data_IF_212840607288
#
_entry.id   IF_212840607288
#
_cell.length_a   1.000
_cell.length_b   1.000
_cell.length_c   1.000
_cell.angle_alpha   90.00
_cell.angle_beta   90.00
_cell.angle_gamma   90.00
#
_symmetry.space_group_name_H-M   'P 1'
#
loop_
_entity.id
_entity.type
_entity.pdbx_description
1 polymer ?
#
# COMPACT_ATOMS: atom_id res chain seq x y z
N UNK A 1 -0.47 0.10 3.70
CA UNK A 1 -0.44 1.73 3.06
C UNK A 1 -1.05 1.67 1.78
N UNK A 2 -0.54 0.99 0.28
CA UNK A 2 -1.50 0.92 -0.57
C UNK A 2 -2.78 0.58 -0.54
N UNK A 3 -3.09 0.09 0.29
CA UNK A 3 -4.64 0.50 0.17
C UNK A 3 -5.41 1.63 0.59
N UNK A 4 -4.58 2.29 1.49
CA UNK A 4 -4.90 3.85 2.25
C UNK A 4 -3.99 4.68 1.25
N UNK A 5 -3.82 4.80 0.61
CA UNK A 5 -3.07 5.38 -1.00
C UNK A 5 -4.00 5.25 -2.02
N UNK A 6 -4.65 4.08 -2.41
CA UNK A 6 -5.33 3.69 -3.19
C UNK A 6 -6.70 4.42 -3.00
N UNK A 7 -7.67 4.54 -1.66
CA UNK A 7 -8.46 4.81 -1.47
C UNK A 7 -8.47 6.50 -1.06
N UNK A 8 -7.50 7.18 -1.01
CA UNK A 8 -6.51 8.47 -0.78
C UNK A 8 -6.65 9.09 -2.43
N UNK A 9 -6.17 8.30 -3.63
CA UNK A 9 -6.11 9.22 -4.79
C UNK A 9 -7.49 8.76 -6.05
N UNK A 10 -8.60 7.47 -5.30
CA UNK A 10 -9.76 7.74 -5.66
C UNK A 10 -10.86 8.70 -5.06
N UNK A 11 -10.81 9.60 -3.90
CA UNK A 11 -11.26 10.36 -3.41
C UNK A 11 -10.73 11.44 -4.40
N UNK A 12 -9.24 11.70 -4.57
CA UNK A 12 -8.85 12.86 -4.91
C UNK A 12 -9.10 13.05 -6.63
N UNK A 13 -9.87 11.82 -7.15
CA UNK A 13 -9.76 11.58 -8.89
C UNK A 13 -8.42 11.82 -9.17
N UNK A 14 -7.67 11.29 -8.63
CA UNK A 14 -6.15 11.09 -9.73
C UNK A 14 -6.37 10.28 -10.85
N UNK A 15 -5.62 10.77 -11.92
CA UNK A 15 -5.37 9.95 -13.60
C UNK A 15 -4.58 8.87 -12.67
N UNK A 16 -4.60 7.98 -14.02
CA UNK A 16 -3.42 6.37 -14.01
C UNK A 16 -1.88 6.78 -13.73
N UNK A 17 -1.79 7.94 -14.52
CA UNK A 17 -0.37 8.30 -13.98
C UNK A 17 -0.10 8.97 -12.97
N UNK A 18 -0.63 9.07 -12.21
CA UNK A 18 -0.53 10.04 -10.79
C UNK A 18 -0.54 8.92 -10.01
N UNK A 19 -1.69 7.77 -9.92
CA UNK A 19 -1.74 6.70 -9.11
C UNK A 19 -0.58 6.10 -8.92
N UNK A 20 0.03 5.63 -10.29
CA UNK A 20 1.29 4.69 -10.40
C UNK A 20 2.20 6.31 -9.47
N UNK A 21 2.60 7.16 -9.66
CA UNK A 21 3.59 7.86 -9.13
C UNK A 21 3.05 7.73 -7.82
N UNK A 22 1.78 8.10 -7.07
CA UNK A 22 1.48 7.67 -5.27
C UNK A 22 1.61 6.66 -5.48
N UNK A 23 1.51 5.25 -5.63
CA UNK A 23 2.54 4.42 -5.20
C UNK A 23 3.72 3.89 -5.31
N UNK A 24 4.65 4.93 -6.29
CA UNK A 24 6.10 4.92 -6.30
C UNK A 24 6.43 5.21 -4.26
N UNK A 25 5.42 6.73 -4.24
CA UNK A 25 6.11 7.33 -3.34
C UNK A 25 5.57 6.51 -1.92
N UNK A 26 4.10 6.05 -2.11
CA UNK A 26 3.80 4.71 -0.91
C UNK A 26 5.30 4.11 -0.58
N UNK A 27 5.41 3.26 -1.72
CA UNK A 27 6.57 2.48 -1.60
C UNK A 27 7.75 2.86 -1.30
N UNK A 28 8.53 4.04 -1.04
CA UNK A 28 9.90 4.17 -0.31
C UNK A 28 9.17 4.78 0.80
N UNK A 29 8.51 4.58 1.53
CA UNK A 29 7.91 4.38 2.95
C UNK A 29 7.98 2.88 3.57
N UNK A 30 8.04 1.87 2.61
CA UNK A 30 7.06 0.36 3.16
C UNK A 30 8.64 0.11 4.73
N UNK A 31 7.42 -0.22 5.65
CA UNK A 31 8.22 -0.73 6.57
C UNK A 31 7.28 -1.38 8.13
N UNK A 32 8.18 -1.40 9.17
CA UNK A 32 7.22 -2.24 10.17
C UNK A 32 7.38 -3.51 10.34
N UNK A 33 8.15 -4.11 11.49
CA UNK A 33 8.95 -4.90 12.04
C UNK A 33 7.70 -5.56 13.42
N UNK A 34 7.82 -6.87 12.60
CA UNK A 34 6.93 -7.80 13.82
C UNK A 34 7.50 -7.94 15.54
N UNK A 35 9.21 -7.29 15.48
CA UNK A 35 9.70 -7.60 16.60
C UNK A 35 8.95 -6.29 18.10
N UNK A 36 8.03 -5.64 17.69
CA UNK A 36 7.56 -4.48 18.40
C UNK A 36 5.79 -4.60 18.98
N UNK A 37 5.94 -6.47 18.80
CA UNK A 37 4.31 -6.37 18.88
C UNK A 37 3.99 -6.84 20.42
N UNK A 38 3.31 -6.34 20.98
CA UNK A 38 2.93 -6.07 22.59
C UNK A 38 3.59 -4.76 23.09
N UNK A 39 4.06 -3.26 22.18
CA UNK A 39 4.04 -2.38 22.77
C UNK A 39 2.87 -1.54 21.65
N UNK A 40 3.28 -0.17 22.50
CA UNK A 40 2.55 1.02 21.52
C UNK A 40 2.80 1.45 20.26
N UNK A 41 4.22 0.36 19.83
CA UNK A 41 4.87 0.98 18.30
C UNK A 41 3.71 -0.24 17.51
N UNK A 42 2.75 -1.30 17.73
CA UNK A 42 2.27 -1.87 17.13
C UNK A 42 0.77 -1.18 16.41
N UNK A 43 -0.12 -0.77 16.99
CA UNK A 43 -1.10 0.21 17.20
C UNK A 43 -0.66 1.40 16.09
N UNK A 44 0.57 1.81 16.59
CA UNK A 44 1.69 2.72 15.74
C UNK A 44 1.69 3.27 13.79
N UNK A 45 1.85 1.48 14.20
CA UNK A 45 2.04 1.32 12.69
C UNK A 45 0.67 1.39 11.71
N UNK A 46 -0.07 1.61 11.86
CA UNK A 46 -1.60 1.45 11.36
C UNK A 46 -1.96 2.80 10.88
N UNK A 47 -1.94 3.86 11.75
CA UNK A 47 -1.68 5.02 12.22
C UNK A 47 -1.08 5.93 11.13
N UNK A 48 0.11 5.24 11.21
CA UNK A 48 1.49 5.82 10.44
C UNK A 48 0.90 5.71 9.06
N UNK A 49 0.63 3.92 9.11
CA UNK A 49 0.82 4.02 7.63
C UNK A 49 -0.51 4.64 6.68
N UNK A 50 -1.42 4.84 7.48
CA UNK A 50 -2.68 5.43 7.10
C UNK A 50 -2.09 6.73 6.65
N UNK A 51 -1.81 7.77 7.32
CA UNK A 51 -0.90 9.32 7.33
C UNK A 51 -0.35 9.19 6.05
N UNK A 52 0.89 8.10 5.88
CA UNK A 52 1.71 8.16 4.77
C UNK A 52 1.01 7.87 3.62
N UNK A 53 -0.05 7.03 3.41
CA UNK A 53 -1.17 6.82 2.22
C UNK A 53 -1.74 8.08 1.69
N UNK A 54 -2.22 8.89 2.78
CA UNK A 54 -2.78 10.08 2.32
C UNK A 54 -1.65 11.26 1.73
N UNK A 55 -0.86 11.36 2.55
CA UNK A 55 0.67 11.97 1.90
C UNK A 55 1.30 11.80 0.90
N UNK A 56 0.95 10.55 -0.05
CA UNK A 56 1.67 9.50 -1.09
C UNK A 56 0.89 10.77 -2.30
N UNK A 57 -0.55 10.38 -1.84
CA UNK A 57 -1.41 10.74 -2.90
C UNK A 57 -1.32 11.99 -3.15
N UNK A 58 -1.45 12.84 -1.91
CA UNK A 58 -1.49 14.33 -2.33
C UNK A 58 -0.41 14.99 -3.14
N UNK A 59 1.15 14.08 -2.75
CA UNK A 59 2.42 14.78 -3.42
C UNK A 59 1.86 14.29 -4.98
N UNK A 60 1.63 12.93 -5.61
CA UNK A 60 1.19 12.87 -6.38
C UNK A 60 -0.08 13.73 -7.16
N UNK A 61 -0.57 14.09 -6.90
CA UNK A 61 -1.29 15.13 -6.77
C UNK A 61 -0.85 16.53 -7.52
N UNK A 62 0.16 16.92 -5.91
CA UNK A 62 0.87 18.40 -6.68
C UNK A 62 2.38 18.15 -7.66
N UNK A 63 2.28 17.26 -8.34
CA UNK A 63 3.26 16.61 -9.23
C UNK A 63 4.36 16.03 -8.58
N UNK A 64 4.12 15.70 -7.55
CA UNK A 64 5.55 14.83 -6.67
C UNK A 64 6.05 13.84 -8.15
N UNK A 65 7.42 13.16 -7.90
CA UNK A 65 7.77 12.14 -8.90
C UNK A 65 8.36 11.28 -8.27
N UNK A 66 8.20 9.53 -8.89
CA UNK A 66 8.42 8.59 -8.05
C UNK A 66 9.10 7.24 -9.27
N UNK A 67 8.96 6.34 -8.68
CA UNK A 67 9.81 5.05 -9.47
C UNK A 67 7.96 4.74 -9.60
N UNK A 68 8.03 4.05 -11.14
CA UNK A 68 6.94 3.82 -11.21
C UNK A 68 6.50 2.10 -11.55
N UNK A 69 7.62 1.62 -11.57
CA UNK A 69 7.61 0.00 -10.99
C UNK A 69 8.14 -0.45 -10.17
N UNK A 70 7.47 0.22 -8.76
CA UNK A 70 7.60 -0.23 -7.40
C UNK A 70 7.33 -0.98 -6.79
N UNK A 71 6.59 -1.96 -7.37
CA UNK A 71 6.01 -3.38 -6.91
C UNK A 71 6.53 -4.34 -7.87
N UNK A 72 7.00 -4.52 -9.28
CA UNK A 72 7.03 -5.20 -10.14
C UNK A 72 8.96 -5.20 -10.92
N UNK A 73 9.34 -4.18 -10.24
CA UNK A 73 10.37 -3.82 -11.19
C UNK A 73 11.63 -4.79 -10.27
N UNK A 74 13.00 -4.91 -11.27
CA UNK A 74 13.64 -5.48 -10.61
C UNK A 74 14.19 -4.92 -8.95
N UNK A 75 14.22 -3.83 -8.62
CA UNK A 75 14.27 -3.78 -7.43
C UNK A 75 13.25 -3.30 -6.92
N UNK A 76 11.90 -3.48 -7.22
CA UNK A 76 10.81 -3.68 -6.55
C UNK A 76 10.32 -4.16 -5.11
N UNK A 77 9.18 -4.21 -4.81
CA UNK A 77 8.83 -4.90 -3.34
C UNK A 77 8.79 -6.34 -3.49
N UNK A 78 8.24 -7.12 -4.81
CA UNK A 78 7.64 -8.33 -5.37
C UNK A 78 9.49 -9.13 -4.71
N UNK A 79 10.67 -8.14 -5.08
CA UNK A 79 11.66 -8.93 -5.86
C UNK A 79 12.82 -8.75 -4.54
N UNK A 80 12.74 -7.29 -3.42
CA UNK A 80 13.35 -6.88 -2.30
C UNK A 80 12.73 -7.75 -1.41
N UNK A 81 11.37 -8.07 -1.07
CA UNK A 81 10.50 -8.78 -0.15
C UNK A 81 10.41 -9.67 -0.19
N UNK A 82 10.40 -10.69 -1.26
CA UNK A 82 10.25 -11.97 -1.05
C UNK A 82 11.09 -12.95 -1.26
N UNK A 83 10.94 -13.46 -1.31
CA UNK A 83 12.29 -15.08 -2.16
C UNK A 83 11.64 -15.63 -3.23
N UNK A 84 10.34 -15.66 -2.92
CA UNK A 84 9.44 -16.26 -3.94
C UNK A 84 8.45 -15.21 -4.85
N UNK A 85 8.95 -13.93 -5.61
CA UNK A 85 8.33 -13.26 -6.51
C UNK A 85 6.61 -13.75 -7.36
N UNK A 86 5.72 -13.44 -6.95
CA UNK A 86 4.58 -13.63 -8.25
C UNK A 86 3.37 -12.96 -8.04
N UNK A 87 3.29 -11.66 -9.40
CA UNK A 87 2.58 -10.65 -9.44
C UNK A 87 1.05 -11.20 -9.75
N UNK A 88 1.17 -12.56 -10.16
CA UNK A 88 -0.15 -13.40 -10.77
C UNK A 88 -0.97 -13.08 -9.55
N UNK A 89 -1.11 -13.02 -8.17
CA UNK A 89 -1.50 -13.18 -6.80
C UNK A 89 -2.20 -12.13 -7.06
N UNK A 90 -1.54 -10.76 -7.74
CA UNK A 90 -1.51 -9.56 -7.24
C UNK A 90 -2.87 -9.49 -8.40
N UNK A 91 -2.45 -10.12 -9.84
CA UNK A 91 -3.66 -9.18 -11.03
C UNK A 91 -4.03 -10.12 -11.55
N UNK A 92 -4.66 -11.37 -10.97
CA UNK A 92 -5.55 -12.26 -10.81
C UNK A 92 -7.03 -11.91 -10.19
N UNK A 93 -7.94 -12.08 -10.87
CA UNK A 93 -9.50 -11.62 -10.47
C UNK A 93 -9.71 -10.29 -10.42
N UNK A 94 -8.60 -9.34 -10.68
CA UNK A 94 -9.16 -7.80 -11.12
C UNK A 94 -10.11 -7.78 -11.90
N UNK A 95 -10.90 -7.08 -10.97
CA UNK A 95 -12.78 -6.31 -11.47
C UNK A 95 -13.54 -7.69 -11.78
N UNK A 96 -13.29 -8.94 -10.73
CA UNK A 96 -14.25 -9.98 -10.80
C UNK A 96 -14.27 -10.66 -9.31
N UNK A 97 -13.49 -10.09 -8.51
CA UNK A 97 -13.60 -10.74 -7.13
C UNK A 97 -13.11 -9.65 -6.17
N UNK A 98 -13.90 -9.38 -5.12
CA UNK A 98 -13.80 -7.79 -4.25
C UNK A 98 -13.85 -8.93 -2.90
N UNK A 99 -12.43 -9.02 -2.61
CA UNK A 99 -12.11 -9.62 -0.85
C UNK A 99 -12.83 -8.89 0.04
N UNK A 100 -13.50 -7.88 -0.13
CA UNK A 100 -13.66 -7.07 1.21
C UNK A 100 -15.26 -7.64 2.23
N UNK A 101 -16.03 -8.76 1.04
CA UNK A 101 -17.29 -9.90 1.86
C UNK A 101 -16.33 -10.66 2.73
N UNK A 102 -15.48 -10.99 2.53
CA UNK A 102 -14.03 -12.29 2.85
C UNK A 102 -13.43 -11.46 4.15
N UNK A 103 -14.10 -9.94 4.46
CA UNK A 103 -13.46 -9.45 5.92
C UNK A 103 -13.85 -10.34 7.11
N UNK A 104 -13.00 -10.67 8.32
CA UNK A 104 -13.65 -11.23 9.47
C UNK A 104 -13.57 -10.47 10.64
N UNK A 105 -14.53 -10.19 11.19
CA UNK A 105 -15.16 -9.07 12.60
C UNK A 105 -14.41 -9.89 13.55
N UNK A 106 -13.41 -9.30 14.46
CA UNK A 106 -13.03 -10.04 15.95
C UNK A 106 -14.14 -10.57 16.45
N UNK A 107 -14.22 -11.08 17.21
CA UNK A 107 -15.19 -11.04 18.44
C UNK A 107 -15.00 -10.09 19.41
N UNK A 108 -13.81 -10.25 19.97
CA UNK A 108 -12.96 -9.51 21.26
C UNK A 108 -11.72 -9.13 20.70
N UNK A 109 -11.02 -7.89 21.60
CA UNK A 109 -10.30 -7.17 21.75
C UNK A 109 -8.80 -7.69 22.35
N UNK A 110 -8.39 -8.97 21.60
CA UNK A 110 -7.25 -9.66 21.59
C UNK A 110 -6.46 -9.83 20.50
#
# INVERSE_FOLDING_TARGET
>A
MFGATAGAAKILKLDTDKIVTAFGICGTQASGLRQVFGTMSKPFHTGKVSMEGVLSALLADKGFTSAQEIVEGELGMLEVLTDTPDETIIINDLNSKYYIKDLSFKPYPT
#
